data_IF_966995384126
#
_entry.id   IF_966995384126
#
_cell.length_a   1.000
_cell.length_b   1.000
_cell.length_c   1.000
_cell.angle_alpha   90.00
_cell.angle_beta   90.00
_cell.angle_gamma   90.00
#
_symmetry.space_group_name_H-M   'P 1'
#
loop_
_entity.id
_entity.type
_entity.pdbx_description
1 polymer ?
#
# COMPACT_ATOMS: atom_id res chain seq x y z
N UNK A 1 21.13 8.30 11.51
CA UNK A 1 21.12 6.73 11.90
C UNK A 1 19.77 6.39 10.55
N UNK A 2 20.30 5.42 9.62
CA UNK A 2 19.26 5.68 8.75
C UNK A 2 18.41 4.50 9.47
N UNK A 3 17.55 4.42 9.80
CA UNK A 3 16.54 3.86 9.91
C UNK A 3 16.21 2.43 8.80
N UNK A 4 16.64 1.07 8.90
CA UNK A 4 16.35 0.55 7.41
C UNK A 4 14.84 -0.31 7.97
N UNK A 5 14.12 0.50 7.15
CA UNK A 5 12.10 -0.06 7.44
C UNK A 5 12.31 -1.49 6.97
N UNK A 6 11.44 -2.46 8.08
CA UNK A 6 11.77 -3.46 7.27
C UNK A 6 9.71 -3.82 6.18
N UNK A 7 9.91 -4.73 5.44
CA UNK A 7 8.69 -4.53 5.34
C UNK A 7 7.52 -4.99 5.71
N UNK A 8 7.66 -5.40 6.65
CA UNK A 8 6.64 -5.35 7.67
C UNK A 8 5.78 -4.44 8.82
N UNK A 9 6.90 -2.93 8.66
CA UNK A 9 6.75 -1.76 8.92
C UNK A 9 6.02 -1.17 7.90
N UNK A 10 6.25 -1.17 6.71
CA UNK A 10 5.83 -0.89 5.64
C UNK A 10 3.98 -1.17 5.85
N UNK A 11 3.83 -2.81 5.72
CA UNK A 11 2.74 -2.99 6.02
C UNK A 11 1.44 -2.95 6.83
N UNK A 12 2.62 -2.27 8.06
CA UNK A 12 1.84 -1.73 9.46
C UNK A 12 1.14 -0.08 9.16
N UNK A 13 2.40 0.75 8.32
CA UNK A 13 2.19 1.82 8.18
C UNK A 13 1.28 2.06 7.11
N UNK A 14 1.09 0.92 6.23
CA UNK A 14 -0.24 1.52 4.87
C UNK A 14 -1.55 1.00 6.05
N UNK A 15 -1.79 0.13 7.04
CA UNK A 15 -2.48 -0.82 7.84
C UNK A 15 -2.97 -2.05 7.11
N UNK A 16 -2.05 -2.51 6.62
CA UNK A 16 -2.37 -3.70 5.99
C UNK A 16 -2.80 -4.65 7.35
N UNK A 17 -3.96 -5.33 6.72
CA UNK A 17 -4.30 -6.33 8.23
C UNK A 17 -3.33 -7.60 8.47
N UNK A 18 -2.81 -7.82 9.70
CA UNK A 18 -1.56 -9.08 9.37
C UNK A 18 -2.01 -10.15 8.98
N UNK A 19 -3.24 -10.83 8.49
CA UNK A 19 -3.84 -12.04 7.98
C UNK A 19 -3.64 -11.77 6.70
N UNK A 20 -3.28 -10.78 5.74
CA UNK A 20 -2.62 -10.86 4.47
C UNK A 20 -1.17 -10.37 4.15
N UNK A 21 -0.44 -10.19 5.30
CA UNK A 21 0.91 -9.91 5.50
C UNK A 21 1.65 -11.54 4.93
N UNK A 22 1.24 -12.68 4.75
CA UNK A 22 1.66 -13.81 4.45
C UNK A 22 1.36 -13.53 2.40
N UNK A 23 0.33 -12.93 2.24
CA UNK A 23 0.44 -12.69 0.66
C UNK A 23 0.93 -11.93 0.50
N UNK A 24 0.98 -10.42 1.05
CA UNK A 24 2.01 -9.49 0.60
C UNK A 24 3.14 -9.76 0.26
N UNK A 25 3.66 -10.87 1.60
CA UNK A 25 5.31 -11.19 1.28
C UNK A 25 5.42 -12.36 -0.11
N UNK A 26 4.39 -12.87 -0.38
CA UNK A 26 4.66 -13.70 -1.56
C UNK A 26 4.23 -12.54 -2.63
N UNK A 27 3.87 -11.37 -2.93
CA UNK A 27 4.23 -10.90 -4.13
C UNK A 27 4.82 -9.32 -4.10
N UNK A 28 6.08 -9.37 -3.04
CA UNK A 28 6.41 -8.69 -2.58
C UNK A 28 8.49 -9.53 -3.37
N UNK A 29 7.81 -10.62 -3.42
CA UNK A 29 8.77 -11.26 -4.07
C UNK A 29 9.39 -10.99 -5.39
N UNK A 30 11.03 -10.95 -5.80
CA UNK A 30 11.96 -10.64 -6.68
C UNK A 30 11.43 -10.21 -8.12
N UNK A 31 10.36 -10.74 -8.42
CA UNK A 31 10.29 -11.35 -10.16
C UNK A 31 8.39 -11.06 -10.03
N UNK A 32 7.88 -10.46 -9.49
CA UNK A 32 6.06 -10.41 -9.97
C UNK A 32 5.54 -11.14 -11.54
N UNK A 33 5.01 -11.68 -12.09
CA UNK A 33 4.50 -12.23 -12.69
C UNK A 33 3.77 -10.88 -13.31
N UNK A 34 2.70 -10.82 -14.51
CA UNK A 34 1.85 -9.76 -14.82
C UNK A 34 0.75 -10.29 -13.65
N UNK A 35 -0.10 -11.23 -13.98
CA UNK A 35 -0.85 -11.73 -12.96
C UNK A 35 -0.92 -11.65 -11.85
N UNK A 36 0.66 -11.57 -10.76
CA UNK A 36 0.97 -11.46 -9.61
C UNK A 36 0.66 -9.74 -9.60
N UNK A 37 0.87 -8.89 -10.32
CA UNK A 37 0.99 -7.41 -10.12
C UNK A 37 -0.38 -7.10 -10.51
N UNK A 38 -1.09 -7.52 -11.50
CA UNK A 38 -2.48 -7.36 -11.64
C UNK A 38 -3.46 -7.58 -10.72
N UNK A 39 -2.45 -8.72 -9.54
CA UNK A 39 -3.79 -9.45 -8.38
C UNK A 39 -3.10 -8.00 -6.83
N UNK A 40 -1.98 -7.86 -6.69
CA UNK A 40 -1.68 -6.61 -6.05
C UNK A 40 -2.28 -5.72 -6.44
N UNK A 41 -1.69 -4.79 -7.78
CA UNK A 41 -2.99 -3.69 -7.46
C UNK A 41 -4.33 -3.86 -7.51
N UNK A 42 -5.40 -4.55 -7.79
CA UNK A 42 -6.72 -5.60 -7.21
C UNK A 42 -6.96 -5.32 -5.73
N UNK A 43 -5.73 -5.87 -4.97
CA UNK A 43 -5.84 -5.45 -3.56
C UNK A 43 -5.87 -4.30 -2.91
N UNK A 44 -4.71 -3.27 -3.75
CA UNK A 44 -4.97 -2.19 -3.36
C UNK A 44 -5.88 -1.11 -3.71
N UNK A 45 -6.49 -1.47 -5.01
CA UNK A 45 -7.74 -0.50 -4.88
C UNK A 45 -9.39 -0.89 -4.01
N UNK A 46 -9.05 -2.59 -3.39
CA UNK A 46 -9.70 -2.56 -2.65
C UNK A 46 -9.55 -2.07 -1.13
N UNK A 47 -8.03 -2.12 -0.86
CA UNK A 47 -7.64 -1.14 0.23
C UNK A 47 -8.02 -0.06 0.31
N UNK A 48 -7.70 0.98 -0.90
CA UNK A 48 -8.08 2.15 -0.78
C UNK A 48 -9.56 2.46 -0.87
N UNK A 49 -10.54 1.80 -1.16
CA UNK A 49 -12.23 1.63 -1.41
C UNK A 49 -12.99 1.48 -0.08
N UNK A 50 -11.77 0.64 0.68
CA UNK A 50 -12.25 0.48 2.29
C UNK A 50 -12.14 1.76 3.48
N UNK A 51 -10.61 2.68 2.83
CA UNK A 51 -10.12 3.73 3.47
C UNK A 51 -11.00 5.11 2.83
N UNK A 52 -11.48 4.85 2.24
CA UNK A 52 -12.35 5.99 1.77
C UNK A 52 -13.80 5.59 1.87
N UNK A 53 -14.30 4.62 2.46
CA UNK A 53 -15.41 3.99 3.73
C UNK A 53 -15.23 4.34 4.89
N UNK A 54 -13.73 3.81 5.46
CA UNK A 54 -14.22 4.30 7.07
C UNK A 54 -12.54 4.21 7.19
N UNK A 55 -12.19 5.60 7.42
CA UNK A 55 -11.18 6.16 7.58
C UNK A 55 -10.43 5.71 9.12
N UNK A 56 -9.23 5.25 8.70
CA UNK A 56 -8.17 4.57 9.98
C UNK A 56 -7.05 5.46 10.45
N UNK A 57 -6.09 5.24 11.44
CA UNK A 57 -4.89 6.29 11.60
C UNK A 57 -4.12 5.87 11.02
N UNK A 58 -4.14 5.29 9.53
CA UNK A 58 -2.75 4.67 9.09
C UNK A 58 -2.43 5.84 7.76
N UNK A 59 -1.43 5.74 7.59
CA UNK A 59 -0.41 6.26 6.20
C UNK A 59 -1.34 6.41 5.14
N UNK A 60 -1.81 5.28 4.81
CA UNK A 60 -3.01 5.29 3.23
C UNK A 60 -3.74 6.34 3.79
N UNK A 61 -4.65 6.30 4.79
CA UNK A 61 -6.08 7.15 5.67
C UNK A 61 -5.51 8.91 5.58
N UNK A 62 -4.26 9.06 5.78
CA UNK A 62 -3.78 10.35 5.51
C UNK A 62 -3.39 10.59 4.00
N UNK A 63 -2.83 10.14 3.44
CA UNK A 63 -2.79 9.94 2.10
C UNK A 63 -4.27 10.44 1.01
N UNK A 64 -5.18 9.31 1.63
CA UNK A 64 -6.45 9.51 1.11
C UNK A 64 -7.38 11.30 1.34
N UNK A 65 -6.78 11.32 2.79
CA UNK A 65 -7.88 12.71 3.27
C UNK A 65 -6.55 13.95 3.06
N UNK A 66 -5.55 14.54 3.24
CA UNK A 66 -4.38 15.09 2.72
C UNK A 66 -3.77 15.30 1.68
N UNK A 67 -3.67 14.21 1.16
CA UNK A 67 -3.00 14.15 -0.52
C UNK A 67 -1.25 13.74 -0.38
N UNK A 68 -0.62 14.24 -1.03
CA UNK A 68 0.77 14.18 -1.07
C UNK A 68 1.05 16.00 -1.13
N UNK A 69 1.48 16.60 -0.43
CA UNK A 69 2.58 17.48 -0.66
C UNK A 69 1.49 18.85 -0.47
N UNK A 70 -0.32 18.50 -0.09
CA UNK A 70 -1.44 19.19 0.01
C UNK A 70 -2.37 18.90 -1.41
N UNK A 71 -1.45 18.01 -2.16
CA UNK A 71 -2.36 18.02 -3.61
C UNK A 71 -3.18 16.43 -3.35
N UNK A 72 -4.26 16.62 -3.62
CA UNK A 72 -5.55 15.78 -3.35
C UNK A 72 -5.26 14.64 -4.81
N UNK A 73 -5.09 13.47 -3.95
CA UNK A 73 -4.72 12.43 -4.93
C UNK A 73 -5.90 11.16 -5.57
N UNK A 74 -5.98 11.01 -6.65
CA UNK A 74 -7.11 9.93 -7.37
C UNK A 74 -6.37 8.95 -7.52
N UNK A 75 -7.78 8.24 -6.78
CA UNK A 75 -6.94 6.37 -6.99
C UNK A 75 -6.43 6.02 -7.95
N UNK A 76 -5.54 6.11 -9.26
CA UNK A 76 -4.46 5.71 -9.71
C UNK A 76 -3.30 6.06 -9.12
N UNK A 77 -3.19 7.70 -8.86
CA UNK A 77 -1.97 8.01 -8.17
C UNK A 77 -1.86 7.60 -6.48
N UNK A 78 -2.97 6.78 -5.71
CA UNK A 78 -2.78 6.59 -4.80
C UNK A 78 -2.18 4.81 -5.26
N UNK A 79 -2.84 4.39 -5.82
CA UNK A 79 -2.20 2.74 -6.20
C UNK A 79 -1.01 3.08 -6.25
N UNK A 80 -0.42 3.74 -7.19
CA UNK A 80 0.77 3.98 -7.57
C UNK A 80 2.22 3.91 -6.55
N UNK A 81 1.19 5.22 -5.61
CA UNK A 81 2.40 5.54 -4.79
C UNK A 81 2.03 3.93 -3.72
N UNK A 82 0.91 3.45 -3.32
CA UNK A 82 1.43 2.22 -2.46
C UNK A 82 2.17 1.11 -3.10
N UNK A 83 1.57 0.77 -4.32
CA UNK A 83 2.02 -0.22 -5.13
C UNK A 83 3.98 -0.08 -4.92
N UNK A 84 4.56 1.94 -4.93
CA UNK A 84 5.85 1.73 -5.30
C UNK A 84 6.43 1.45 -3.42
N UNK A 85 5.57 2.01 -2.36
CA UNK A 85 5.99 1.89 -1.51
C UNK A 85 5.87 0.17 -0.65
N UNK A 86 5.41 -0.80 -1.53
CA UNK A 86 5.15 -2.45 -1.43
C UNK A 86 6.33 -2.73 -2.11
N UNK A 87 7.34 -2.37 -3.45
CA UNK A 87 8.29 -2.90 -4.38
C UNK A 87 9.72 -2.78 -3.40
N UNK A 88 10.35 -4.35 -3.44
CA UNK A 88 11.09 -4.58 -3.04
C UNK A 88 12.71 -3.60 -2.88
N UNK A 89 13.03 -3.15 -2.19
CA UNK A 89 14.53 -2.60 -1.84
C UNK A 89 15.55 -2.94 -1.79
#
# INVERSE_FOLDING_TARGET
MTVSLTQTDVYTALGIPQSDWPQMSRWAGAQLDARSRDALDAYIDVLIADRCRRVGDDLLSRLILYGLGGVELDADELRGIVAALLAPW
#
